data_IF_450020081112
#
_entry.id   IF_450020081112
#
_cell.length_a   1.000
_cell.length_b   1.000
_cell.length_c   1.000
_cell.angle_alpha   90.00
_cell.angle_beta   90.00
_cell.angle_gamma   90.00
#
_symmetry.space_group_name_H-M   'P 1'
#
loop_
_entity.id
_entity.type
_entity.pdbx_description
1 polymer ?
#
# COMPACT_ATOMS: atom_id res chain seq x y z
N UNK A 1 9.01 19.49 -13.96
CA UNK A 1 8.22 19.02 -13.24
C UNK A 1 7.61 17.50 -13.57
N UNK A 2 7.15 17.31 -14.26
CA UNK A 2 6.80 16.04 -15.56
C UNK A 2 7.83 14.70 -15.20
N UNK A 3 8.99 15.02 -15.60
CA UNK A 3 9.78 13.73 -15.66
C UNK A 3 10.14 12.64 -14.42
N UNK A 4 9.67 13.40 -13.36
CA UNK A 4 10.03 12.45 -11.99
C UNK A 4 8.28 11.90 -11.97
N UNK A 5 7.59 12.13 -12.14
CA UNK A 5 6.71 10.92 -12.17
C UNK A 5 6.04 10.53 -13.11
N UNK A 6 6.47 10.56 -14.65
CA UNK A 6 6.59 9.47 -15.29
C UNK A 6 7.54 8.54 -15.13
N UNK A 7 8.72 8.67 -14.72
CA UNK A 7 9.75 7.76 -14.17
C UNK A 7 9.09 6.77 -12.86
N UNK A 8 8.87 7.61 -12.13
CA UNK A 8 7.84 6.56 -10.87
C UNK A 8 6.93 6.04 -11.48
N UNK A 9 6.21 6.76 -12.55
CA UNK A 9 4.82 6.02 -12.85
C UNK A 9 5.21 4.86 -14.06
N UNK A 10 6.63 4.79 -14.83
CA UNK A 10 7.11 3.57 -15.21
C UNK A 10 7.58 2.77 -14.36
N UNK A 11 7.94 3.23 -13.50
CA UNK A 11 8.92 2.36 -12.61
C UNK A 11 7.88 1.73 -12.01
N UNK A 12 6.45 1.62 -11.57
CA UNK A 12 5.54 1.46 -10.75
C UNK A 12 4.73 0.31 -12.06
N UNK A 13 4.68 1.11 -12.60
CA UNK A 13 4.10 0.14 -14.37
C UNK A 13 4.90 -1.48 -14.16
N UNK A 14 5.98 -1.20 -14.51
CA UNK A 14 7.25 -2.62 -14.74
C UNK A 14 6.96 -3.35 -13.09
N UNK A 15 7.20 -2.92 -12.24
CA UNK A 15 6.76 -3.70 -10.94
C UNK A 15 5.58 -3.62 -10.81
N UNK A 16 4.20 -3.53 -11.20
CA UNK A 16 2.60 -4.43 -11.08
C UNK A 16 3.29 -5.51 -12.04
N UNK A 17 3.47 -5.35 -13.33
CA UNK A 17 3.25 -6.40 -13.84
C UNK A 17 4.44 -7.82 -12.89
N UNK A 18 5.41 -7.58 -12.75
CA UNK A 18 6.04 -8.53 -12.00
C UNK A 18 5.12 -9.12 -10.53
N UNK A 19 4.55 -8.41 -10.20
CA UNK A 19 3.16 -8.28 -9.05
C UNK A 19 2.44 -9.24 -9.16
N UNK A 20 1.71 -9.07 -10.37
CA UNK A 20 0.50 -9.99 -10.97
C UNK A 20 0.87 -11.28 -10.90
N UNK A 21 1.97 -11.76 -10.88
CA UNK A 21 2.47 -13.05 -11.37
C UNK A 21 2.46 -13.54 -10.01
N UNK A 22 2.96 -13.06 -8.99
CA UNK A 22 3.79 -13.70 -7.39
C UNK A 22 2.22 -14.49 -6.63
N UNK A 23 2.39 -15.20 -5.96
CA UNK A 23 1.73 -15.86 -5.52
C UNK A 23 1.61 -15.23 -3.81
N UNK A 24 0.12 -15.50 -3.23
CA UNK A 24 -0.48 -14.81 -2.15
C UNK A 24 0.82 -14.91 -0.65
N UNK A 25 1.55 -16.02 -0.82
CA UNK A 25 2.41 -16.17 -0.01
C UNK A 25 3.46 -14.92 0.13
N UNK A 26 4.13 -15.32 -1.10
CA UNK A 26 4.89 -13.96 -1.16
C UNK A 26 4.73 -12.61 -0.72
N UNK A 27 3.48 -12.46 -1.51
CA UNK A 27 2.86 -11.16 -0.90
C UNK A 27 2.82 -10.87 0.16
N UNK A 28 2.52 -11.86 1.03
CA UNK A 28 1.84 -12.09 2.94
C UNK A 28 3.79 -11.90 3.23
N UNK A 29 4.47 -13.13 2.95
CA UNK A 29 5.85 -12.68 3.82
C UNK A 29 6.70 -10.80 3.59
N UNK A 30 6.46 -10.41 2.39
CA UNK A 30 6.68 -8.53 1.99
C UNK A 30 6.25 -8.45 3.20
N UNK A 31 4.59 -8.26 2.95
CA UNK A 31 3.62 -7.55 4.17
C UNK A 31 4.51 -7.76 5.94
N UNK A 32 4.98 -9.29 6.48
CA UNK A 32 5.18 -9.21 7.28
C UNK A 32 6.52 -8.66 7.55
N UNK A 33 7.44 -9.25 6.75
CA UNK A 33 9.10 -8.03 6.88
C UNK A 33 8.41 -6.77 6.36
N UNK A 34 7.79 -5.97 5.89
CA UNK A 34 7.47 -4.78 6.23
C UNK A 34 7.17 -4.16 7.35
N UNK A 35 6.51 -5.31 8.63
CA UNK A 35 5.77 -5.13 9.78
C UNK A 35 7.04 -5.35 10.79
N UNK A 36 7.46 -5.94 10.32
CA UNK A 36 9.00 -6.33 10.90
C UNK A 36 9.93 -5.54 11.52
N UNK A 37 10.18 -4.49 10.02
CA UNK A 37 10.77 -3.55 9.73
C UNK A 37 10.08 -2.07 10.94
N UNK A 38 8.97 -1.64 10.19
CA UNK A 38 8.21 -0.42 10.83
C UNK A 38 8.21 -0.69 12.47
N UNK A 39 8.58 -2.02 13.08
CA UNK A 39 8.71 -2.07 14.66
C UNK A 39 9.95 -1.79 15.27
N UNK A 40 11.27 -2.62 14.01
CA UNK A 40 12.62 -2.43 14.23
C UNK A 40 13.31 -0.82 14.19
N UNK A 41 12.67 -0.26 13.34
CA UNK A 41 13.10 1.01 13.06
C UNK A 41 12.07 2.19 13.92
N UNK A 42 11.04 1.71 14.72
CA UNK A 42 9.97 2.66 15.27
C UNK A 42 10.47 3.81 16.02
N UNK A 43 11.55 3.65 16.65
CA UNK A 43 12.63 4.67 17.36
C UNK A 43 13.04 5.74 16.66
N UNK A 44 13.75 5.27 15.52
CA UNK A 44 14.42 6.18 14.51
C UNK A 44 13.15 6.75 13.67
N UNK A 45 12.01 6.63 13.19
CA UNK A 45 10.65 6.72 12.33
C UNK A 45 10.55 8.02 13.50
N UNK A 46 10.28 7.53 14.71
CA UNK A 46 9.90 8.48 15.92
C UNK A 46 10.48 10.03 16.16
N UNK A 47 12.00 9.59 16.21
CA UNK A 47 12.77 10.82 16.22
C UNK A 47 12.72 11.26 14.73
N UNK A 48 12.66 11.11 13.58
CA UNK A 48 12.68 11.92 12.61
C UNK A 48 11.20 12.35 12.40
N UNK A 49 10.30 12.19 12.55
CA UNK A 49 9.14 12.25 13.21
C UNK A 49 8.92 13.93 13.88
N UNK A 50 9.87 14.20 14.74
CA UNK A 50 9.86 15.10 15.55
C UNK A 50 10.48 16.22 15.15
N UNK A 51 11.45 15.99 13.91
CA UNK A 51 11.58 16.87 13.22
C UNK A 51 10.99 18.04 12.09
N UNK A 52 9.95 16.71 11.98
CA UNK A 52 8.76 17.40 10.53
C UNK A 52 7.70 18.08 11.85
N UNK A 53 7.48 17.63 13.04
CA UNK A 53 6.70 18.45 13.87
C UNK A 53 7.15 19.78 14.24
N UNK A 54 8.58 19.83 14.48
CA UNK A 54 8.99 21.02 14.78
C UNK A 54 8.89 22.01 13.68
N UNK A 55 9.16 21.51 12.18
CA UNK A 55 9.33 22.50 10.92
C UNK A 55 7.72 22.81 10.95
N UNK A 56 6.92 22.18 11.19
CA UNK A 56 4.75 22.02 10.80
C UNK A 56 5.08 23.45 11.83
N UNK A 57 5.42 23.19 13.17
CA UNK A 57 4.99 24.38 14.35
C UNK A 57 5.96 25.71 13.40
N UNK A 58 7.30 25.51 12.86
CA UNK A 58 7.81 26.75 12.25
C UNK A 58 7.02 27.55 10.95
N UNK A 59 6.29 26.76 10.46
CA UNK A 59 5.35 26.81 9.25
C UNK A 59 4.19 27.27 9.53
N UNK A 60 3.87 27.30 10.98
CA UNK A 60 2.50 27.32 11.23
C UNK A 60 1.66 27.15 10.83
N UNK A 61 1.75 25.86 10.91
CA UNK A 61 0.36 24.66 10.19
C UNK A 61 -0.56 25.02 11.09
N UNK A 62 -1.87 24.29 11.46
CA UNK A 62 -3.48 24.32 11.74
C UNK A 62 -3.10 22.87 12.73
N UNK A 63 -3.14 23.07 14.16
CA UNK A 63 -3.66 22.03 14.56
C UNK A 63 -3.85 20.60 14.21
N UNK A 64 -4.80 20.58 13.54
CA UNK A 64 -5.05 19.74 12.49
C UNK A 64 -4.77 18.63 11.88
N UNK A 65 -3.56 19.57 11.14
CA UNK A 65 -2.18 19.04 10.47
C UNK A 65 -1.36 18.78 11.18
N UNK A 66 -0.97 19.01 12.48
CA UNK A 66 -0.08 18.84 13.17
C UNK A 66 -0.60 17.77 13.55
N UNK A 67 -1.80 17.83 14.09
CA UNK A 67 -2.03 15.97 14.77
C UNK A 67 -1.95 14.78 13.56
N UNK A 68 -2.91 15.10 12.54
CA UNK A 68 -1.93 14.17 11.55
C UNK A 68 -0.96 13.84 11.12
N UNK A 69 -0.09 14.52 11.31
CA UNK A 69 1.93 14.62 10.77
C UNK A 69 2.38 13.68 12.06
N UNK A 70 1.91 13.98 13.18
CA UNK A 70 2.17 13.20 14.60
C UNK A 70 2.14 11.92 14.70
N UNK A 71 3.30 11.21 15.00
CA UNK A 71 3.19 9.71 14.90
C UNK A 71 3.63 9.33 16.68
N UNK A 72 3.05 8.74 17.15
CA UNK A 72 3.39 8.08 18.13
C UNK A 72 3.44 6.64 18.25
N UNK A 73 3.61 5.58 19.43
CA UNK A 73 4.20 4.67 19.65
C UNK A 73 2.52 3.85 19.04
N UNK A 74 1.63 3.99 19.92
CA UNK A 74 0.05 3.75 19.60
C UNK A 74 -0.39 3.69 17.95
N UNK A 75 0.23 4.81 17.67
CA UNK A 75 0.25 4.95 15.83
C UNK A 75 0.46 4.05 14.91
N UNK A 76 1.70 3.81 15.26
CA UNK A 76 2.88 2.68 14.91
C UNK A 76 2.20 1.31 15.47
N UNK A 77 1.74 1.18 16.54
CA UNK A 77 0.64 -0.30 16.64
C UNK A 77 -0.25 -0.49 16.28
N UNK A 78 -0.66 0.51 15.30
CA UNK A 78 -1.81 0.37 14.72
C UNK A 78 -1.34 0.11 13.04
N UNK A 79 -0.22 1.05 12.78
CA UNK A 79 -0.40 0.66 11.36
C UNK A 79 0.55 -1.17 10.89
N UNK A 80 0.92 -1.58 12.26
CA UNK A 80 1.14 -3.03 12.56
C UNK A 80 -0.07 -3.80 12.38
N UNK A 81 -1.19 -3.40 13.13
CA UNK A 81 -2.39 -4.39 13.19
C UNK A 81 -3.07 -4.27 12.15
N UNK A 82 -2.85 -2.99 11.27
CA UNK A 82 -4.02 -2.81 10.11
C UNK A 82 -2.94 -3.96 8.83
N UNK A 83 -1.66 -4.06 8.89
CA UNK A 83 -0.81 -5.32 7.97
C UNK A 83 -1.22 -6.56 8.44
N UNK A 84 -1.50 -6.70 10.21
CA UNK A 84 -1.68 -8.10 10.22
C UNK A 84 -3.29 -8.47 9.89
N UNK A 85 -4.33 -7.40 9.48
CA UNK A 85 -5.69 -7.56 8.92
C UNK A 85 -5.84 -7.51 7.64
N UNK A 86 -4.92 -6.84 6.57
CA UNK A 86 -4.41 -7.25 5.59
C UNK A 86 -4.06 -8.28 5.07
N UNK A 87 -2.64 -8.90 5.64
CA UNK A 87 -2.41 -10.11 5.44
C UNK A 87 -3.65 -11.10 5.73
N UNK A 88 -4.72 -11.27 6.80
CA UNK A 88 -5.71 -11.99 6.75
C UNK A 88 -6.79 -11.89 5.41
N UNK A 89 -6.88 -10.98 4.66
CA UNK A 89 -7.24 -10.70 3.43
C UNK A 89 -7.44 -12.06 2.44
N UNK A 90 -8.75 -12.25 2.02
CA UNK A 90 -8.29 -13.58 0.57
C UNK A 90 -7.68 -12.56 -0.36
N UNK A 91 -6.83 -13.03 -1.14
CA UNK A 91 -6.58 -12.45 -1.87
C UNK A 91 -7.28 -12.81 -3.39
N UNK A 92 -7.62 -11.78 -3.84
CA UNK A 92 -8.81 -11.14 -4.84
C UNK A 92 -8.46 -11.96 -6.53
N UNK A 93 -6.92 -12.00 -6.58
CA UNK A 93 -6.02 -12.40 -7.96
C UNK A 93 -6.06 -13.97 -8.64
N UNK A 94 -6.99 -13.82 -9.62
CA UNK A 94 -7.00 -15.33 -10.29
C UNK A 94 -8.05 -16.10 -9.55
N UNK A 95 -9.12 -15.52 -8.39
CA UNK A 95 -10.71 -15.83 -7.88
C UNK A 95 -11.57 -15.61 -9.11
N UNK A 96 -12.03 -16.92 -9.38
CA UNK A 96 -13.36 -17.16 -10.27
C UNK A 96 -14.28 -16.39 -9.71
N UNK A 97 -15.16 -15.92 -10.57
CA UNK A 97 -16.12 -15.24 -9.98
C UNK A 97 -17.54 -15.85 -10.33
N UNK A 98 -17.41 -16.38 -11.55
CA UNK A 98 -18.48 -17.11 -12.48
C UNK A 98 -17.78 -17.84 -13.35
N UNK A 99 -18.66 -19.24 -13.76
CA UNK A 99 -18.13 -20.24 -14.56
C UNK A 99 -19.70 -20.30 -15.10
N UNK A 100 -19.85 -20.87 -17.37
CA UNK A 100 -20.59 -21.39 -17.37
C UNK A 100 -20.04 -22.16 -18.25
N UNK A 101 -21.03 -23.08 -19.20
CA UNK A 101 -20.42 -24.04 -19.91
C UNK A 101 -21.70 -23.24 -21.37
N UNK A 102 -20.89 -22.94 -22.90
CA UNK A 102 -21.64 -23.29 -23.96
C UNK A 102 -21.94 -24.32 -24.27
N UNK A 103 -23.29 -24.02 -25.30
CA UNK A 103 -23.70 -25.59 -25.99
C UNK A 103 -22.82 -26.28 -27.23
N UNK A 104 -21.70 -25.28 -27.44
CA UNK A 104 -20.30 -26.01 -28.32
C UNK A 104 -19.01 -26.83 -27.61
N UNK A 105 -18.90 -27.00 -25.89
CA UNK A 105 -18.62 -27.59 -24.97
C UNK A 105 -17.53 -26.23 -24.74
N UNK A 106 -17.59 -25.24 -25.01
CA UNK A 106 -16.77 -24.09 -24.37
C UNK A 106 -16.80 -23.63 -23.24
N UNK A 107 -16.11 -24.02 -22.38
CA UNK A 107 -15.97 -23.29 -20.56
C UNK A 107 -15.62 -21.86 -20.37
N UNK A 108 -16.79 -21.30 -20.16
CA UNK A 108 -16.42 -19.57 -20.04
C UNK A 108 -16.15 -19.33 -18.39
N UNK A 109 -15.18 -18.60 -17.77
CA UNK A 109 -14.72 -18.33 -16.65
C UNK A 109 -14.29 -16.68 -16.74
N UNK A 110 -15.36 -16.00 -15.62
CA UNK A 110 -15.08 -14.87 -15.20
C UNK A 110 -13.98 -14.68 -14.04
N UNK A 111 -12.65 -14.33 -14.66
CA UNK A 111 -11.37 -14.35 -13.22
C UNK A 111 -11.23 -12.38 -12.77
N UNK A 112 -10.93 -12.50 -11.80
CA UNK A 112 -10.80 -11.29 -11.13
C UNK A 112 -8.83 -11.18 -11.24
N UNK A 113 -8.70 -9.80 -11.78
CA UNK A 113 -7.09 -9.39 -12.32
C UNK A 113 -7.06 -8.54 -11.49
N UNK A 114 -5.38 -8.31 -11.19
CA UNK A 114 -4.94 -7.23 -10.79
C UNK A 114 -5.38 -5.65 -11.41
N UNK A 115 -6.14 -4.96 -10.64
CA UNK A 115 -6.11 -3.42 -10.84
C UNK A 115 -4.90 -2.52 -11.40
N UNK A 116 -3.93 -2.85 -11.36
CA UNK A 116 -2.63 -2.41 -12.32
C UNK A 116 -2.11 -1.54 -10.80
N UNK A 117 -1.39 -0.06 -11.43
CA UNK A 117 -0.91 0.60 -10.59
C UNK A 117 -2.32 1.83 -10.27
N UNK A 118 -2.20 2.47 -9.18
CA UNK A 118 -3.43 3.29 -8.62
C UNK A 118 -2.06 4.26 -8.62
N UNK A 119 -2.96 5.62 -8.69
CA UNK A 119 -2.03 6.97 -8.35
C UNK A 119 -2.82 7.97 -7.83
N UNK A 120 -2.86 7.92 -6.57
CA UNK A 120 -3.29 8.66 -5.51
C UNK A 120 -2.99 10.12 -5.33
N UNK A 121 -3.27 11.34 -5.26
CA UNK A 121 -3.04 12.50 -4.84
C UNK A 121 -3.33 12.92 -3.70
N UNK A 122 -2.81 13.47 -3.25
CA UNK A 122 -2.91 14.61 -1.51
C UNK A 122 -3.22 15.49 -1.35
N UNK A 123 -2.63 16.31 -3.09
CA UNK A 123 -2.85 17.41 -3.24
C UNK A 123 -3.79 18.06 -3.26
N UNK A 124 -4.38 19.06 -2.33
CA UNK A 124 -5.71 20.09 -2.92
C UNK A 124 -5.67 20.53 -4.22
N UNK A 125 -6.28 20.36 -5.22
CA UNK A 125 -6.54 20.29 -6.56
C UNK A 125 -7.35 22.03 -6.22
#
# INVERSE_FOLDING_TARGET
MYKRQLELGTKAKKASELLSNISTKIKNEGLLELKKNIIKFSDEILKVNEKDIENANKKLLSSAIIDRLTLNKDRIDSMTKSIDEIIKLEDPVGKVMSEWDRPNGLKIQKISVPLGVIGLSLIHI
#
